data_IF_448040822784
#
_entry.id   IF_448040822784
#
_cell.length_a   1.000
_cell.length_b   1.000
_cell.length_c   1.000
_cell.angle_alpha   90.00
_cell.angle_beta   90.00
_cell.angle_gamma   90.00
#
_symmetry.space_group_name_H-M   'P 1'
#
loop_
_entity.id
_entity.type
_entity.pdbx_description
1 polymer ?
#
# COMPACT_ATOMS: atom_id res chain seq x y z
N UNK A 1 5.13 -16.98 1.73
CA UNK A 1 4.64 -15.61 1.65
C UNK A 1 4.30 -14.96 0.02
N UNK A 2 4.39 -15.21 -0.26
CA UNK A 2 3.70 -14.87 -1.67
C UNK A 2 2.47 -16.09 -1.73
N UNK A 3 2.08 -17.04 -1.80
CA UNK A 3 1.05 -17.63 -1.42
C UNK A 3 0.13 -17.40 -0.67
N UNK A 4 0.59 -16.73 0.93
CA UNK A 4 -0.15 -16.43 1.75
C UNK A 4 -0.59 -15.18 1.25
N UNK A 5 0.57 -14.02 0.85
CA UNK A 5 -0.65 -13.06 0.26
C UNK A 5 -1.67 -12.90 -0.95
N UNK A 6 -1.60 -14.18 -1.40
CA UNK A 6 -2.51 -14.48 -3.05
C UNK A 6 -3.79 -15.14 -1.85
N UNK A 7 -3.24 -15.71 -0.85
CA UNK A 7 -4.67 -16.51 -0.42
C UNK A 7 -5.09 -15.63 0.61
N UNK A 8 -4.42 -15.06 1.25
CA UNK A 8 -5.03 -13.43 2.15
C UNK A 8 -5.92 -12.62 0.91
N UNK A 9 -5.43 -12.45 0.01
CA UNK A 9 -6.17 -11.06 -0.64
C UNK A 9 -7.68 -11.82 -1.30
N UNK A 10 -7.19 -12.80 -2.13
CA UNK A 10 -8.61 -13.68 -2.50
C UNK A 10 -9.45 -14.30 -1.27
N UNK A 11 -9.08 -14.72 0.42
CA UNK A 11 -9.75 -15.19 1.46
C UNK A 11 -11.06 -14.62 1.67
N UNK A 12 -12.14 -15.19 1.58
CA UNK A 12 -13.33 -13.95 2.39
C UNK A 12 -13.11 -13.72 3.57
N UNK A 13 -12.49 -14.51 4.23
CA UNK A 13 -12.16 -14.36 5.51
C UNK A 13 -11.16 -12.53 5.78
N UNK A 14 -10.04 -12.21 4.59
CA UNK A 14 -9.18 -11.25 4.50
C UNK A 14 -10.57 -9.66 4.56
N UNK A 15 -11.35 -10.15 3.59
CA UNK A 15 -12.47 -9.07 3.81
C UNK A 15 -13.74 -8.94 5.01
N UNK A 16 -13.94 -10.16 5.83
CA UNK A 16 -14.13 -10.17 7.36
C UNK A 16 -13.44 -10.06 8.66
N UNK A 17 -12.05 -10.09 8.30
CA UNK A 17 -11.25 -9.66 9.61
C UNK A 17 -10.43 -8.82 9.63
N UNK A 18 -11.71 -8.18 10.30
CA UNK A 18 -11.54 -6.73 11.36
C UNK A 18 -10.34 -7.01 12.35
N UNK A 19 -9.02 -7.72 12.22
CA UNK A 19 -8.05 -8.14 12.66
C UNK A 19 -8.34 -6.79 13.84
N UNK A 20 -8.14 -7.75 14.97
CA UNK A 20 -7.90 -7.17 16.66
C UNK A 20 -6.69 -5.76 15.89
N UNK A 21 -5.74 -6.19 15.10
CA UNK A 21 -4.68 -5.31 15.39
C UNK A 21 -4.90 -4.63 14.18
N UNK A 22 -5.44 -4.51 13.27
CA UNK A 22 -5.94 -3.74 12.11
C UNK A 22 -6.60 -2.51 12.48
N UNK A 23 -7.55 -2.84 12.93
CA UNK A 23 -9.22 -1.73 13.22
C UNK A 23 -8.28 -0.72 13.84
N UNK A 24 -7.62 -0.84 14.85
CA UNK A 24 -7.06 0.65 15.65
C UNK A 24 -6.52 0.94 14.88
N UNK A 25 -5.45 0.30 14.01
CA UNK A 25 -4.52 1.45 13.16
C UNK A 25 -5.43 1.89 11.76
N UNK A 26 -6.43 1.05 11.38
CA UNK A 26 -7.14 1.63 10.34
C UNK A 26 -8.14 3.04 11.01
N UNK A 27 -8.75 2.70 12.19
CA UNK A 27 -8.95 3.72 13.05
C UNK A 27 -8.67 5.15 13.24
N UNK A 28 -7.34 5.09 13.52
CA UNK A 28 -6.21 5.88 13.74
C UNK A 28 -6.20 6.81 12.53
N UNK A 29 -5.46 6.03 11.39
CA UNK A 29 -5.27 6.62 10.21
C UNK A 29 -6.48 7.26 9.58
N UNK A 30 -7.59 7.08 9.80
CA UNK A 30 -8.92 7.16 9.34
C UNK A 30 -9.19 8.24 9.75
N UNK A 31 -8.89 8.97 11.30
CA UNK A 31 -9.53 9.76 12.18
C UNK A 31 -8.22 11.39 11.24
N UNK A 32 -6.74 10.71 10.73
CA UNK A 32 -6.00 11.69 9.91
C UNK A 32 -6.43 11.68 8.51
N UNK A 33 -6.51 10.75 8.19
CA UNK A 33 -7.52 10.82 6.60
C UNK A 33 -8.71 12.07 6.61
N UNK A 34 -9.70 11.37 7.72
CA UNK A 34 -10.81 12.40 7.82
C UNK A 34 -10.14 14.23 8.23
N UNK A 35 -9.53 14.41 8.61
CA UNK A 35 -8.59 15.58 9.00
C UNK A 35 -8.55 16.17 7.76
N UNK A 36 -7.51 15.51 6.59
CA UNK A 36 -7.20 15.63 5.46
C UNK A 36 -7.90 16.03 4.64
N UNK A 37 -9.19 14.74 4.68
CA UNK A 37 -10.19 15.30 3.88
C UNK A 37 -11.21 16.92 4.02
N UNK A 38 -11.27 16.71 4.86
CA UNK A 38 -11.89 18.07 5.79
C UNK A 38 -11.61 19.27 5.07
N UNK A 39 -10.10 19.45 5.11
CA UNK A 39 -9.48 20.15 4.51
C UNK A 39 -9.34 20.61 3.07
N UNK A 40 -9.04 19.47 2.40
CA UNK A 40 -9.25 19.55 1.17
C UNK A 40 -10.81 20.05 0.46
N UNK A 41 -11.59 19.28 1.01
CA UNK A 41 -13.32 19.64 0.67
C UNK A 41 -13.45 21.03 0.95
N UNK A 42 -13.09 21.79 2.00
CA UNK A 42 -13.12 22.77 2.30
C UNK A 42 -12.91 24.14 1.18
N UNK A 43 -11.79 23.62 0.16
CA UNK A 43 -11.14 24.39 -0.63
C UNK A 43 -11.85 23.72 -2.15
N UNK A 44 -11.91 22.43 -2.58
CA UNK A 44 -12.48 21.74 -3.31
C UNK A 44 -13.24 20.58 -3.27
N UNK A 45 -14.42 20.80 -3.35
CA UNK A 45 -15.63 19.82 -3.34
C UNK A 45 -15.66 18.56 -4.75
N UNK A 46 -14.90 19.09 -5.76
CA UNK A 46 -14.62 17.98 -6.96
C UNK A 46 -13.57 17.35 -6.89
N UNK A 47 -13.59 16.27 -6.85
CA UNK A 47 -12.37 15.36 -6.98
C UNK A 47 -11.62 15.26 -5.66
N UNK A 48 -12.20 15.96 -4.25
CA UNK A 48 -12.20 16.05 -2.92
C UNK A 48 -11.26 14.94 -2.61
N UNK A 49 -11.61 13.93 -3.11
CA UNK A 49 -11.20 11.93 -2.47
C UNK A 49 -10.37 12.26 -2.92
N UNK A 50 -9.51 11.78 -4.10
CA UNK A 50 -8.31 12.36 -4.93
C UNK A 50 -7.52 13.11 -4.55
N UNK A 51 -7.55 14.08 -3.92
CA UNK A 51 -7.27 15.36 -3.62
C UNK A 51 -6.82 14.49 -2.51
N UNK A 52 -7.32 14.72 -1.62
CA UNK A 52 -7.77 13.62 -0.35
C UNK A 52 -6.34 12.74 0.41
N UNK A 53 -6.27 11.81 -1.01
CA UNK A 53 -5.39 10.92 -1.26
C UNK A 53 -3.98 11.12 -1.34
N UNK A 54 -4.12 12.23 -2.31
CA UNK A 54 -2.51 12.67 -2.81
C UNK A 54 -1.94 13.16 -1.63
N UNK A 55 -2.41 14.18 -0.89
CA UNK A 55 -2.02 15.03 0.51
C UNK A 55 -1.82 14.15 1.57
N UNK A 56 -2.74 13.12 1.80
CA UNK A 56 -2.41 12.16 2.73
C UNK A 56 -1.53 11.27 2.26
N UNK A 57 -1.29 10.40 1.51
CA UNK A 57 0.15 9.82 0.58
C UNK A 57 1.65 10.68 1.18
N UNK A 58 1.58 12.12 0.88
CA UNK A 58 2.73 13.11 1.06
C UNK A 58 3.28 12.68 2.39
N UNK A 59 1.76 13.21 3.29
CA UNK A 59 2.10 13.54 4.77
C UNK A 59 2.53 12.03 5.14
N UNK A 60 1.98 11.28 5.18
CA UNK A 60 2.15 9.53 5.71
C UNK A 60 4.02 9.80 5.13
N UNK A 61 4.21 9.55 3.74
CA UNK A 61 5.57 9.82 3.55
C UNK A 61 6.76 10.71 4.10
N UNK A 62 6.31 11.73 4.32
CA UNK A 62 6.87 12.69 5.10
C UNK A 62 7.07 12.54 6.65
N UNK A 63 6.16 12.26 7.34
CA UNK A 63 6.20 11.55 8.85
C UNK A 63 7.49 10.16 8.72
N UNK A 64 7.12 9.67 7.73
CA UNK A 64 8.00 7.89 7.41
C UNK A 64 9.64 8.41 6.97
N UNK A 65 9.51 9.37 6.45
CA UNK A 65 10.96 9.87 6.14
C UNK A 65 12.16 9.37 7.23
N UNK A 66 12.26 9.97 8.01
CA UNK A 66 13.65 9.38 8.66
C UNK A 66 14.11 8.06 9.00
N UNK A 67 12.94 7.30 9.41
CA UNK A 67 13.15 6.38 9.15
C UNK A 67 13.06 5.46 7.81
N UNK A 68 12.62 5.89 6.76
CA UNK A 68 12.88 5.48 5.44
C UNK A 68 14.91 5.98 5.17
N UNK A 69 14.85 7.47 5.70
CA UNK A 69 16.42 7.39 5.37
C UNK A 69 17.14 6.96 6.39
N UNK A 70 17.24 6.47 7.58
CA UNK A 70 17.80 5.42 8.34
C UNK A 70 17.88 4.22 7.79
N UNK A 71 17.20 3.23 7.25
CA UNK A 71 16.76 2.19 6.09
C UNK A 71 17.78 2.20 5.42
N UNK A 72 17.79 3.14 4.21
CA UNK A 72 18.66 3.40 2.97
C UNK A 72 19.51 3.98 3.03
N UNK A 73 19.91 4.69 4.60
CA UNK A 73 21.65 4.40 4.99
C UNK A 73 21.75 3.01 5.32
N UNK A 74 21.46 2.28 5.79
CA UNK A 74 21.70 1.18 6.03
C UNK A 74 21.88 -0.04 4.73
N UNK A 75 20.62 0.76 3.89
CA UNK A 75 21.36 -0.58 2.43
C UNK A 75 22.22 0.08 1.88
N UNK A 76 22.90 1.47 1.82
CA UNK A 76 23.91 2.06 1.18
C UNK A 76 25.25 1.36 1.63
N UNK A 77 25.29 1.64 3.37
CA UNK A 77 26.60 0.70 4.02
C UNK A 77 26.89 -0.63 3.30
N UNK A 78 25.80 -1.41 2.90
CA UNK A 78 25.86 -2.83 2.87
C UNK A 78 26.12 -2.57 1.31
N UNK A 79 26.02 -1.63 0.66
CA UNK A 79 26.42 -1.95 -0.89
C UNK A 79 27.73 -1.25 -0.69
N UNK A 80 28.27 -0.24 0.33
CA UNK A 80 30.04 -0.64 0.01
C UNK A 80 30.75 -1.65 0.70
N UNK A 81 29.92 -2.88 1.67
CA UNK A 81 30.52 -3.76 1.98
C UNK A 81 30.39 -5.07 0.78
N UNK A 82 29.68 -4.82 -0.19
CA UNK A 82 29.82 -5.99 -0.97
C UNK A 82 30.87 -6.69 -2.14
N UNK A 83 31.98 -5.29 -2.06
CA UNK A 83 32.81 -6.20 -2.76
C UNK A 83 34.16 -7.04 -1.53
N UNK A 84 33.93 -6.75 -0.43
CA UNK A 84 34.69 -7.75 0.64
C UNK A 84 34.10 -9.05 0.73
N UNK A 85 32.55 -8.62 0.49
CA UNK A 85 31.53 -9.94 0.76
C UNK A 85 31.75 -10.68 -0.44
N UNK A 86 31.75 -10.46 -1.80
CA UNK A 86 32.24 -10.82 -2.79
C UNK A 86 33.50 -11.77 -3.20
N UNK A 87 34.58 -11.04 -1.99
CA UNK A 87 35.55 -11.98 -2.13
C UNK A 87 35.38 -13.08 -1.03
N UNK A 88 34.91 -13.03 0.45
CA UNK A 88 34.46 -13.93 0.86
C UNK A 88 33.61 -15.10 0.31
N UNK A 89 32.58 -14.50 -0.59
CA UNK A 89 32.18 -15.56 -1.66
C UNK A 89 32.95 -16.66 -2.51
N UNK A 90 33.84 -16.12 -3.46
CA UNK A 90 35.15 -16.29 -4.29
C UNK A 90 36.00 -17.64 -3.36
N UNK A 91 36.12 -17.13 -2.27
CA UNK A 91 36.78 -18.27 -1.41
C UNK A 91 36.47 -19.86 -1.22
N UNK A 92 34.57 -19.57 -1.36
CA UNK A 92 34.14 -21.08 -1.53
C UNK A 92 33.70 -21.61 -2.21
N UNK A 93 33.82 -20.79 -3.80
CA UNK A 93 33.03 -21.18 -4.91
C UNK A 93 33.34 -22.40 -5.40
N UNK A 94 34.36 -22.54 -5.61
CA UNK A 94 34.43 -23.97 -6.18
C UNK A 94 34.37 -25.04 -4.68
N UNK A 95 33.60 -24.86 -3.89
CA UNK A 95 33.45 -26.02 -2.64
C UNK A 95 31.69 -26.13 -2.35
N UNK A 96 31.29 -27.25 -2.90
CA UNK A 96 30.21 -27.31 -3.16
C UNK A 96 29.14 -28.98 -1.78
N UNK A 97 30.42 -28.73 -0.53
CA UNK A 97 30.63 -29.09 0.15
C UNK A 97 29.03 -28.70 1.41
N UNK A 98 28.21 -29.05 1.85
CA UNK A 98 27.23 -28.62 2.95
C UNK A 98 28.00 -27.98 4.27
N UNK A 99 29.18 -28.34 4.74
CA UNK A 99 30.00 -27.70 5.55
C UNK A 99 30.79 -26.43 5.21
N UNK A 100 31.43 -25.92 4.02
CA UNK A 100 32.17 -25.22 3.06
C UNK A 100 30.73 -23.89 2.67
N UNK A 101 29.27 -24.49 2.37
CA UNK A 101 28.38 -23.79 2.22
C UNK A 101 27.89 -22.82 3.76
N UNK A 102 27.51 -23.72 5.01
CA UNK A 102 27.32 -23.30 6.02
C UNK A 102 28.71 -22.60 6.88
N UNK A 103 29.83 -22.61 6.70
CA UNK A 103 31.03 -21.95 6.51
C UNK A 103 30.96 -20.62 6.25
N UNK A 104 31.06 -20.32 4.70
CA UNK A 104 30.61 -19.02 4.05
C UNK A 104 29.10 -18.40 4.73
N UNK A 105 27.82 -19.10 4.76
CA UNK A 105 27.26 -18.39 5.13
C UNK A 105 27.59 -17.95 7.01
N UNK A 106 28.65 -18.69 7.48
CA UNK A 106 28.76 -17.98 8.58
C UNK A 106 29.99 -17.00 8.67
N UNK A 107 30.61 -16.69 7.94
CA UNK A 107 31.65 -16.30 7.85
C UNK A 107 31.14 -14.56 7.02
N UNK A 108 30.12 -14.80 6.21
CA UNK A 108 29.05 -13.58 5.60
C UNK A 108 28.47 -13.01 7.33
N UNK A 109 27.76 -13.52 7.86
CA UNK A 109 27.50 -12.98 8.87
C UNK A 109 27.83 -12.57 10.05
N UNK A 110 29.35 -13.00 10.15
CA UNK A 110 30.15 -12.40 11.41
C UNK A 110 30.86 -11.02 10.67
N UNK A 111 31.54 -11.10 9.37
CA UNK A 111 31.62 -10.11 8.65
C UNK A 111 30.76 -8.96 8.77
N UNK A 112 29.64 -8.79 8.33
CA UNK A 112 28.40 -7.93 8.53
C UNK A 112 28.04 -7.24 9.70
N UNK A 113 28.40 -8.62 11.24
CA UNK A 113 28.13 -8.14 11.99
C UNK A 113 28.96 -6.80 12.94
N UNK A 114 30.59 -7.52 12.89
CA UNK A 114 31.87 -6.83 12.75
C UNK A 114 32.07 -5.78 12.43
N UNK A 115 31.26 -5.09 10.64
CA UNK A 115 30.94 -4.27 10.38
C UNK A 115 29.86 -3.25 10.32
N UNK A 116 28.93 -3.52 11.29
CA UNK A 116 27.37 -3.24 12.19
C UNK A 116 26.47 -3.01 10.61
N UNK A 117 26.14 -3.86 10.07
CA UNK A 117 25.68 -4.13 8.77
C UNK A 117 24.52 -5.23 9.51
N UNK A 118 23.36 -5.32 9.10
CA UNK A 118 22.27 -6.31 9.39
C UNK A 118 21.23 -7.16 7.59
N UNK A 119 21.79 -8.01 7.99
CA UNK A 119 20.47 -8.73 6.19
C UNK A 119 19.46 -8.48 6.57
N UNK A 120 18.93 -8.17 7.77
CA UNK A 120 17.35 -7.75 7.64
C UNK A 120 17.03 -6.07 7.41
N UNK A 121 18.64 -5.13 6.93
CA UNK A 121 17.84 -3.80 7.09
C UNK A 121 17.03 -3.44 5.57
N UNK A 122 17.44 -5.15 4.81
CA UNK A 122 16.56 -4.96 3.50
C UNK A 122 15.48 -4.88 3.75
N UNK A 123 14.79 -6.30 4.49
CA UNK A 123 13.02 -6.40 4.08
C UNK A 123 12.36 -5.88 5.89
N UNK A 124 13.15 -4.84 6.12
CA UNK A 124 12.50 -3.69 6.86
C UNK A 124 11.48 -3.38 6.35
N UNK A 125 11.52 -2.51 5.19
CA UNK A 125 10.50 -1.54 4.76
C UNK A 125 9.13 -2.49 4.59
N UNK A 126 9.14 -3.68 3.91
CA UNK A 126 8.57 -4.01 3.70
C UNK A 126 7.38 -4.56 4.93
N UNK A 127 7.82 -5.11 6.47
CA UNK A 127 7.41 -5.15 7.13
C UNK A 127 6.77 -3.84 8.04
N UNK A 128 6.92 -2.80 7.94
CA UNK A 128 6.50 -1.65 8.33
C UNK A 128 5.09 -1.04 7.31
N UNK A 129 5.69 -1.29 5.92
CA UNK A 129 4.36 -1.01 4.81
C UNK A 129 3.01 -2.22 5.28
N UNK A 130 3.19 -3.00 5.39
CA UNK A 130 2.18 -4.10 5.55
C UNK A 130 1.01 -3.16 6.55
N UNK A 131 1.11 -2.96 7.63
CA UNK A 131 -0.03 -2.64 8.48
C UNK A 131 -0.67 -1.61 7.79
N UNK A 132 0.36 -0.37 7.32
CA UNK A 132 0.04 1.16 6.58
C UNK A 132 -0.99 0.51 5.83
N UNK A 133 -0.45 -0.10 4.57
CA UNK A 133 -1.30 -1.19 3.54
C UNK A 133 -2.79 -1.31 3.70
N UNK A 134 -3.28 -2.31 5.03
CA UNK A 134 -3.94 -2.62 5.57
C UNK A 134 -5.00 -1.89 5.97
N UNK A 135 -4.43 -0.93 6.57
CA UNK A 135 -5.13 -0.09 7.14
C UNK A 135 -5.90 0.95 5.94
N UNK A 136 -4.98 1.07 4.89
CA UNK A 136 -5.22 2.16 3.99
C UNK A 136 -6.58 1.56 3.20
N UNK A 137 -6.08 -0.06 3.13
CA UNK A 137 -7.03 -0.52 2.01
C UNK A 137 -8.33 -0.54 2.94
N UNK A 138 -8.94 -0.55 3.63
CA UNK A 138 -10.05 -0.40 4.74
C UNK A 138 -10.74 0.79 4.94
N UNK A 139 -9.76 2.05 4.80
CA UNK A 139 -10.21 3.26 4.82
C UNK A 139 -10.53 3.41 3.28
N UNK A 140 -9.97 3.39 1.68
CA UNK A 140 -10.51 3.21 0.74
C UNK A 140 -11.44 2.38 0.59
N UNK A 141 -11.46 1.41 0.28
CA UNK A 141 -12.86 0.43 0.20
C UNK A 141 -14.28 0.97 0.87
N UNK A 142 -13.78 1.57 2.41
CA UNK A 142 -15.45 2.60 2.57
C UNK A 142 -15.12 3.40 3.14
N UNK A 143 -14.75 4.72 2.50
CA UNK A 143 -14.78 5.77 2.50
C UNK A 143 -15.56 6.51 3.88
N UNK A 144 -17.39 5.83 3.18
CA UNK A 144 -17.85 6.25 4.50
C UNK A 144 -18.41 5.83 6.21
N UNK A 145 -17.19 5.09 6.32
CA UNK A 145 -16.98 4.56 7.65
C UNK A 145 -15.60 5.79 8.45
N UNK A 146 -15.01 5.96 7.24
CA UNK A 146 -13.89 6.97 8.20
C UNK A 146 -13.78 8.36 7.82
N UNK A 147 -14.78 8.57 6.92
CA UNK A 147 -14.98 10.36 6.97
C UNK A 147 -16.03 10.98 6.99
N UNK A 148 -16.30 11.79 7.51
CA UNK A 148 -17.38 12.46 8.30
C UNK A 148 -18.56 13.33 7.13
N UNK A 149 -17.92 13.58 6.34
CA UNK A 149 -18.70 14.39 5.37
C UNK A 149 -19.35 13.49 4.05
N UNK A 150 -18.25 12.13 3.67
CA UNK A 150 -18.66 10.91 3.02
C UNK A 150 -20.36 10.42 3.79
N UNK A 151 -19.84 10.09 5.36
CA UNK A 151 -20.64 9.28 5.86
C UNK A 151 -22.22 10.08 6.14
N UNK A 152 -22.16 11.70 6.36
CA UNK A 152 -23.50 12.21 6.33
C UNK A 152 -23.96 12.33 4.45
N UNK A 153 -23.40 12.56 3.64
CA UNK A 153 -23.59 11.98 2.42
C UNK A 153 -24.71 10.86 2.14
N UNK A 154 -24.07 9.67 2.14
CA UNK A 154 -24.47 8.48 2.82
C UNK A 154 -25.76 8.16 3.04
N UNK A 155 -25.89 9.04 4.22
CA UNK A 155 -27.08 9.00 5.18
C UNK A 155 -28.42 10.05 4.75
N UNK A 156 -27.72 11.20 4.33
CA UNK A 156 -28.48 11.68 3.44
C UNK A 156 -29.44 11.37 1.93
N UNK A 157 -28.39 10.77 1.55
CA UNK A 157 -28.88 9.67 -0.06
C UNK A 157 -29.72 8.82 0.79
N UNK A 158 -29.53 8.07 1.81
CA UNK A 158 -30.53 7.06 2.55
C UNK A 158 -31.82 7.70 3.06
N UNK A 159 -31.73 8.64 3.41
CA UNK A 159 -32.83 9.69 4.08
C UNK A 159 -33.82 10.35 3.11
N UNK A 160 -33.29 10.90 1.66
CA UNK A 160 -33.79 10.93 0.67
C UNK A 160 -34.36 9.99 -0.04
N UNK A 161 -33.91 8.95 -0.32
CA UNK A 161 -34.43 7.62 -0.46
C UNK A 161 -35.90 7.13 0.23
N UNK A 162 -35.38 7.28 1.98
CA UNK A 162 -36.81 6.89 2.53
C UNK A 162 -37.52 7.64 2.52
N UNK A 163 -37.79 9.09 1.94
CA UNK A 163 -38.57 9.85 1.97
C UNK A 163 -39.79 9.75 0.90
N UNK A 164 -39.36 9.38 -0.17
CA UNK A 164 -39.93 8.88 -1.68
C UNK A 164 -41.27 8.08 -0.87
N UNK A 165 -42.24 7.74 -1.17
CA UNK A 165 -42.95 7.23 -0.77
C UNK A 165 -43.41 5.76 -1.41
N UNK A 166 -43.61 4.99 -0.26
CA UNK A 166 -43.16 3.30 -0.35
C UNK A 166 -43.54 2.57 -1.80
N UNK A 167 -44.61 3.00 -2.34
CA UNK A 167 -45.16 2.29 -3.39
C UNK A 167 -44.00 2.34 -4.17
N UNK A 168 -44.07 3.86 -5.02
CA UNK A 168 -42.93 4.38 -5.62
C UNK A 168 -41.45 4.03 -5.72
N UNK A 169 -40.68 3.70 -4.44
CA UNK A 169 -39.59 3.54 -3.98
C UNK A 169 -39.55 1.73 -4.41
N UNK A 170 -40.83 1.14 -4.05
CA UNK A 170 -40.40 -0.80 -4.28
C UNK A 170 -40.55 -0.41 -6.19
N UNK A 171 -41.16 0.11 -6.39
CA UNK A 171 -41.42 0.14 -7.80
C UNK A 171 -40.15 0.39 -8.57
N UNK A 172 -39.08 1.37 -8.31
CA UNK A 172 -38.22 2.33 -8.58
C UNK A 172 -37.01 1.00 -8.30
N UNK A 173 -36.53 0.92 -7.05
CA UNK A 173 -35.85 -0.01 -6.93
C UNK A 173 -35.28 -1.47 -6.62
N UNK A 174 -37.07 -1.92 -6.53
CA UNK A 174 -36.58 -4.00 -6.52
C UNK A 174 -36.13 -4.28 -7.68
N UNK A 175 -36.72 -3.66 -8.97
CA UNK A 175 -35.62 -3.89 -10.24
C UNK A 175 -33.79 -4.46 -10.37
N UNK A 176 -33.37 -2.99 -9.70
CA UNK A 176 -31.95 -2.94 -9.22
C UNK A 176 -31.90 -4.36 -8.11
N UNK A 177 -32.76 -4.11 -6.81
CA UNK A 177 -32.62 -5.27 -5.72
C UNK A 177 -32.26 -5.94 -6.46
N UNK A 178 -33.05 -6.90 -6.97
CA UNK A 178 -33.47 -8.15 -7.67
C UNK A 178 -31.87 -8.73 -8.87
N UNK A 179 -31.69 -7.40 -9.50
CA UNK A 179 -30.61 -7.85 -11.01
C UNK A 179 -28.70 -7.78 -9.57
N UNK A 180 -29.10 -7.11 -8.35
CA UNK A 180 -27.60 -6.96 -7.53
C UNK A 180 -27.88 -8.41 -6.76
N UNK A 181 -28.88 -9.69 -6.29
CA UNK A 181 -29.23 -10.41 -5.95
C UNK A 181 -29.31 -10.03 -4.06
N UNK A 182 -29.73 -8.85 -4.13
CA UNK A 182 -29.96 -8.50 -2.81
C UNK A 182 -31.10 -9.34 -1.97
N UNK A 183 -31.42 -9.73 -0.13
CA UNK A 183 -32.65 -9.23 0.18
C UNK A 183 -32.62 -8.55 0.94
N UNK A 184 -33.47 -7.46 1.19
CA UNK A 184 -33.69 -6.32 1.74
C UNK A 184 -35.16 -5.74 1.57
N UNK A 185 -35.19 -5.16 2.85
CA UNK A 185 -36.94 -4.75 3.05
C UNK A 185 -36.19 -2.54 2.79
N UNK A 186 -37.16 -2.49 1.97
CA UNK A 186 -36.70 -0.67 1.57
C UNK A 186 -37.69 -0.15 2.31
N UNK A 187 -38.44 -0.09 3.58
CA UNK A 187 -38.95 0.18 4.56
C UNK A 187 -37.95 0.44 5.71
N UNK A 188 -36.52 -0.33 6.12
CA UNK A 188 -35.35 -0.42 6.85
C UNK A 188 -34.53 0.59 6.34
N UNK A 189 -34.11 1.38 6.82
CA UNK A 189 -33.18 2.72 6.79
C UNK A 189 -31.38 1.72 6.30
N UNK A 190 -31.13 0.69 7.52
CA UNK A 190 -29.95 -0.33 7.32
C UNK A 190 -29.80 -0.74 5.88
N UNK A 191 -31.04 -1.25 5.39
CA UNK A 191 -30.75 -2.19 4.57
C UNK A 191 -31.28 -1.13 3.11
N UNK A 192 -31.51 0.04 2.76
CA UNK A 192 -31.57 1.07 1.72
C UNK A 192 -30.24 1.67 1.80
N UNK A 193 -29.44 2.01 3.31
CA UNK A 193 -27.94 2.58 3.50
C UNK A 193 -27.09 1.28 2.61
N UNK A 194 -27.37 -0.34 2.89
CA UNK A 194 -26.64 -0.96 2.12
C UNK A 194 -26.94 -0.98 0.36
N UNK A 195 -28.21 -0.76 0.15
CA UNK A 195 -28.53 -0.68 -1.53
C UNK A 195 -27.36 0.94 -1.80
N UNK A 196 -27.98 1.80 -1.16
CA UNK A 196 -26.63 2.71 -1.38
C UNK A 196 -25.56 2.76 -1.89
N UNK A 197 -25.18 1.71 -0.77
CA UNK A 197 -23.14 1.71 -1.52
C UNK A 197 -22.71 0.61 -2.33
N UNK A 198 -24.45 -0.14 -2.75
CA UNK A 198 -23.71 -0.70 -4.29
C UNK A 198 -24.00 -0.44 -5.17
N UNK A 199 -24.76 0.38 -5.41
CA UNK A 199 -25.58 1.10 -6.68
C UNK A 199 -24.12 1.81 -7.52
N UNK A 200 -24.46 1.60 -8.52
CA UNK A 200 -23.50 2.04 -9.92
C UNK A 200 -23.63 3.22 -10.32
N UNK A 201 -22.90 4.18 -11.04
CA UNK A 201 -23.65 5.05 -12.13
C UNK A 201 -24.97 4.82 -12.80
N UNK A 202 -25.40 3.73 -13.30
CA UNK A 202 -26.39 3.06 -14.07
C UNK A 202 -27.22 3.34 -13.14
N UNK A 203 -27.30 2.54 -12.29
CA UNK A 203 -28.81 1.98 -11.02
C UNK A 203 -28.83 3.50 -10.95
N UNK A 204 -28.10 4.76 -10.41
CA UNK A 204 -28.61 5.66 -10.17
C UNK A 204 -29.54 6.41 -11.28
N UNK A 205 -28.44 6.76 -12.48
CA UNK A 205 -29.45 6.80 -13.49
C UNK A 205 -30.75 6.40 -13.80
N UNK A 206 -31.06 5.09 -13.54
CA UNK A 206 -32.62 4.40 -13.88
C UNK A 206 -33.43 4.94 -12.87
N UNK A 207 -32.56 5.11 -11.34
CA UNK A 207 -33.50 5.74 -10.29
C UNK A 207 -34.47 6.62 -10.71
N UNK A 208 -33.08 7.77 -10.86
CA UNK A 208 -33.59 9.31 -10.85
C UNK A 208 -34.29 9.53 -12.41
N UNK A 209 -34.31 8.75 -12.88
CA UNK A 209 -35.06 8.83 -14.34
C UNK A 209 -36.10 8.19 -14.21
N UNK A 210 -36.88 7.61 -13.12
CA UNK A 210 -37.74 6.59 -12.90
C UNK A 210 -38.48 7.39 -12.06
N UNK A 211 -38.30 8.23 -11.41
CA UNK A 211 -38.68 8.97 -9.91
C UNK A 211 -39.09 10.05 -10.51
N UNK A 212 -38.43 10.87 -11.89
CA UNK A 212 -39.11 12.01 -12.50
C UNK A 212 -38.90 13.01 -11.19
N UNK A 213 -39.61 14.16 -10.58
CA UNK A 213 -39.94 15.04 -9.61
C UNK A 213 -39.68 14.83 -8.68
N UNK A 214 -39.83 13.16 -7.89
CA UNK A 214 -39.92 12.58 -6.22
C UNK A 214 -38.27 12.80 -6.33
N UNK A 215 -37.45 12.69 -7.70
CA UNK A 215 -36.14 12.55 -7.54
C UNK A 215 -35.34 13.13 -7.17
N UNK A 216 -35.74 14.66 -7.14
CA UNK A 216 -34.65 16.08 -7.50
C UNK A 216 -33.95 16.32 -5.91
N UNK A 217 -34.37 15.93 -5.05
CA UNK A 217 -33.23 15.83 -3.83
C UNK A 217 -32.38 14.86 -3.87
N UNK A 218 -32.90 13.63 -3.97
CA UNK A 218 -31.78 12.71 -4.72
C UNK A 218 -30.85 12.96 -5.38
N UNK A 219 -31.48 13.46 -6.49
CA UNK A 219 -30.62 13.96 -7.34
C UNK A 219 -29.50 14.52 -7.76
N UNK A 220 -29.92 15.67 -6.79
CA UNK A 220 -28.86 16.54 -6.21
C UNK A 220 -27.40 15.96 -4.89
N UNK A 221 -28.10 15.15 -4.33
CA UNK A 221 -27.03 13.96 -3.70
C UNK A 221 -26.03 13.47 -4.27
N UNK A 222 -26.72 12.76 -5.39
CA UNK A 222 -25.62 11.84 -6.26
C UNK A 222 -24.92 12.60 -7.02
N UNK A 223 -25.36 14.13 -7.39
CA UNK A 223 -24.45 14.94 -8.03
C UNK A 223 -23.16 15.22 -7.55
N UNK A 224 -23.06 15.58 -5.52
CA UNK A 224 -22.62 15.89 -4.93
C UNK A 224 -21.39 14.32 -4.17
N UNK A 225 -22.11 13.43 -4.46
CA UNK A 225 -21.64 12.11 -4.59
C UNK A 225 -20.63 11.91 -5.23
N UNK A 226 -20.51 12.40 -6.68
CA UNK A 226 -20.23 12.00 -8.05
C UNK A 226 -19.03 13.20 -7.31
N UNK A 227 -19.14 14.48 -7.56
CA UNK A 227 -18.26 15.56 -7.58
C UNK A 227 -17.36 14.87 -6.38
N UNK A 228 -17.59 14.19 -5.37
CA UNK A 228 -16.53 13.61 -4.66
C UNK A 228 -15.78 12.15 -5.24
N UNK A 229 -16.31 11.49 -5.67
CA UNK A 229 -15.68 9.85 -5.92
C UNK A 229 -15.42 10.31 -7.07
N UNK A 230 -15.64 11.09 -8.09
CA UNK A 230 -14.83 10.92 -9.62
C UNK A 230 -13.99 11.66 -9.61
N UNK A 231 -12.85 11.33 -10.72
CA UNK A 231 -11.48 12.23 -11.01
C UNK A 231 -11.36 11.72 -12.41
N UNK A 232 -11.61 12.37 -13.42
CA UNK A 232 -10.58 12.00 -14.74
C UNK A 232 -12.12 10.88 -15.40
N UNK A 233 -13.22 10.91 -15.18
CA UNK A 233 -14.12 9.37 -15.22
C UNK A 233 -13.96 8.53 -14.87
N UNK A 234 -12.88 8.27 -13.95
CA UNK A 234 -12.64 7.23 -12.48
C UNK A 234 -13.41 7.11 -11.28
N UNK A 235 -14.48 6.13 -10.96
CA UNK A 235 -14.86 6.56 -9.64
C UNK A 235 -13.99 5.59 -8.66
N UNK A 236 -13.35 6.44 -7.91
CA UNK A 236 -12.18 5.87 -6.63
C UNK A 236 -12.60 4.88 -5.79
N UNK A 237 -14.32 4.87 -5.28
CA UNK A 237 -14.54 3.38 -4.73
C UNK A 237 -14.96 2.68 -5.30
N UNK A 238 -14.84 2.15 -6.62
CA UNK A 238 -14.91 1.43 -7.44
C UNK A 238 -13.77 0.57 -7.89
N UNK A 239 -14.19 -0.76 -7.85
CA UNK A 239 -12.55 -2.00 -8.08
C UNK A 239 -12.52 -1.42 -9.71
N UNK A 240 -11.10 -1.41 -9.77
CA UNK A 240 -11.18 -0.71 -10.83
C UNK A 240 -11.15 -1.90 -12.58
N UNK A 241 -11.18 -3.25 -12.51
CA UNK A 241 -11.43 -4.21 -13.07
C UNK A 241 -10.96 -4.04 -14.39
N UNK A 242 -11.08 -4.03 -15.47
CA UNK A 242 -10.79 -4.47 -16.56
C UNK A 242 -11.47 -3.18 -17.79
N UNK A 243 -12.55 -2.81 -17.27
CA UNK A 243 -13.15 -1.93 -17.81
C UNK A 243 -12.63 0.03 -18.16
N UNK A 244 -11.95 0.44 -19.22
CA UNK A 244 -12.07 1.63 -19.28
C UNK A 244 -12.89 2.86 -18.89
N UNK A 245 -12.23 4.08 -18.02
CA UNK A 245 -10.87 3.55 -17.88
C UNK A 245 -10.00 3.16 -16.16
N UNK A 246 -10.97 2.57 -15.78
CA UNK A 246 -10.79 1.73 -14.90
C UNK A 246 -9.13 0.66 -14.62
N UNK A 247 -9.39 0.81 -16.14
CA UNK A 247 -7.83 -0.55 -16.47
C UNK A 247 -6.73 0.43 -16.52
N UNK A 248 -6.55 1.28 -16.74
CA UNK A 248 -5.71 2.24 -16.18
C UNK A 248 -4.57 2.12 -14.78
N UNK A 249 -5.94 1.86 -14.06
CA UNK A 249 -5.06 2.32 -12.64
C UNK A 249 -4.12 0.79 -12.98
N UNK A 250 -4.49 -0.65 -12.89
CA UNK A 250 -3.80 -1.43 -12.59
C UNK A 250 -2.19 -1.59 -13.37
N UNK A 251 -2.44 -0.79 -14.88
CA UNK A 251 -1.23 -0.87 -15.97
C UNK A 251 0.05 0.41 -15.41
N UNK A 252 -1.08 1.40 -14.66
CA UNK A 252 0.19 2.74 -14.20
C UNK A 252 0.63 2.05 -12.55
N UNK A 253 0.04 1.00 -11.90
CA UNK A 253 0.51 0.42 -10.13
C UNK A 253 1.50 -0.37 -10.87
N UNK A 254 1.27 -1.33 -11.93
CA UNK A 254 2.47 -2.14 -12.44
C UNK A 254 3.73 -1.41 -12.86
N UNK A 255 3.40 -0.53 -13.92
CA UNK A 255 4.45 0.59 -13.85
C UNK A 255 5.14 0.81 -13.12
N UNK A 256 4.69 1.58 -12.12
CA UNK A 256 5.25 2.68 -10.91
C UNK A 256 6.17 1.60 -10.16
N UNK A 257 5.44 0.22 -9.95
CA UNK A 257 5.79 -0.87 -8.72
C UNK A 257 7.30 -1.41 -9.77
N UNK A 258 6.90 -1.47 -10.78
CA UNK A 258 8.23 -1.52 -12.24
C UNK A 258 9.36 -0.59 -11.79
N UNK A 259 9.12 0.54 -11.92
CA UNK A 259 9.97 1.66 -12.20
C UNK A 259 10.46 1.74 -10.74
N UNK A 260 9.69 1.60 -9.30
CA UNK A 260 10.33 1.66 -8.16
C UNK A 260 11.41 0.79 -7.67
N UNK A 261 10.57 -0.82 -8.40
CA UNK A 261 11.85 -1.43 -7.34
C UNK A 261 13.37 -1.22 -8.43
N UNK A 262 12.89 -1.45 -9.72
CA UNK A 262 14.16 -1.26 -10.77
C UNK A 262 15.31 -0.08 -10.27
N UNK A 263 14.85 0.93 -9.81
CA UNK A 263 15.63 2.06 -9.19
C UNK A 263 16.35 1.71 -8.05
N UNK A 264 15.45 1.28 -6.85
CA UNK A 264 16.04 1.22 -5.58
C UNK A 264 17.09 -0.62 -5.94
N UNK A 265 16.78 -1.36 -6.65
CA UNK A 265 17.86 -2.19 -6.99
C UNK A 265 19.01 -2.07 -7.70
N UNK A 266 18.85 -0.91 -8.91
CA UNK A 266 20.06 -0.28 -9.41
C UNK A 266 20.83 0.58 -8.52
N UNK A 267 20.80 0.85 -7.77
CA UNK A 267 21.80 1.54 -6.58
C UNK A 267 21.72 0.38 -5.42
N UNK A 268 21.20 -1.17 -5.60
CA UNK A 268 21.51 -2.62 -4.81
C UNK A 268 22.49 -3.92 -5.40
N UNK A 269 23.34 -3.04 -6.97
CA UNK A 269 23.64 -4.50 -7.94
C UNK A 269 25.42 -4.26 -7.41
N UNK A 270 25.81 -5.63 -7.54
CA UNK A 270 25.53 -6.62 -7.92
C UNK A 270 26.68 -7.47 -7.23
N UNK A 271 25.96 -8.73 -6.39
CA UNK A 271 26.95 -10.29 -5.86
C UNK A 271 27.60 -10.61 -7.28
N UNK A 272 28.50 -10.67 -7.01
CA UNK A 272 29.10 -11.55 -8.77
C UNK A 272 30.35 -12.26 -7.97
N UNK A 273 30.63 -13.46 -8.46
CA UNK A 273 30.81 -14.99 -8.30
C UNK A 273 30.32 -15.74 -8.30
N UNK A 274 30.66 -16.48 -9.67
CA UNK A 274 30.06 -17.76 -10.50
C UNK A 274 29.75 -18.92 -9.72
N UNK A 275 28.72 -19.16 -9.04
CA UNK A 275 28.57 -20.65 -8.23
C UNK A 275 26.92 -20.32 -8.46
N UNK A 276 26.58 -21.75 -8.02
CA UNK A 276 25.36 -22.09 -8.47
C UNK A 276 24.42 -21.64 -7.09
N UNK A 277 24.60 -21.16 -6.39
CA UNK A 277 23.89 -20.45 -5.04
C UNK A 277 23.73 -19.26 -5.31
N UNK A 278 24.17 -18.67 -6.03
CA UNK A 278 24.26 -17.02 -6.53
C UNK A 278 23.59 -17.17 -7.71
N UNK A 279 23.41 -18.45 -8.80
CA UNK A 279 22.64 -18.27 -10.09
C UNK A 279 21.35 -18.27 -9.28
N UNK A 280 21.03 -18.55 -8.18
CA UNK A 280 19.99 -19.33 -7.74
C UNK A 280 19.20 -17.42 -6.70
N UNK A 281 20.27 -16.77 -6.03
CA UNK A 281 20.34 -15.82 -5.43
C UNK A 281 19.61 -14.66 -6.45
N UNK A 282 20.79 -14.14 -7.59
CA UNK A 282 20.29 -13.84 -8.39
C UNK A 282 19.11 -14.07 -9.41
N UNK A 283 18.87 -15.40 -9.45
CA UNK A 283 17.66 -15.97 -10.18
C UNK A 283 16.25 -14.97 -9.18
N UNK A 284 16.59 -15.58 -8.04
CA UNK A 284 15.45 -14.88 -6.89
C UNK A 284 14.89 -13.49 -7.06
N UNK A 285 16.18 -12.50 -7.09
CA UNK A 285 16.15 -11.08 -7.08
C UNK A 285 15.95 -10.70 -8.49
N UNK A 286 15.92 -11.29 -9.42
CA UNK A 286 15.48 -11.35 -10.68
C UNK A 286 14.06 -11.39 -10.95
N UNK A 287 13.19 -12.46 -10.07
CA UNK A 287 12.23 -13.11 -10.35
C UNK A 287 11.65 -11.62 -9.45
N UNK A 288 11.72 -11.62 -8.24
CA UNK A 288 11.06 -10.44 -7.62
C UNK A 288 10.93 -9.01 -8.22
N UNK A 289 11.96 -8.41 -9.38
CA UNK A 289 11.70 -7.64 -9.79
C UNK A 289 11.20 -7.70 -10.90
N UNK A 290 10.42 -8.69 -11.37
CA UNK A 290 9.50 -8.74 -12.72
C UNK A 290 8.39 -9.10 -12.02
N UNK A 291 7.80 -10.36 -11.45
CA UNK A 291 6.65 -11.22 -10.64
C UNK A 291 6.00 -9.54 -9.78
N UNK A 292 6.61 -8.84 -8.50
CA UNK A 292 6.26 -8.10 -8.24
C UNK A 292 5.32 -7.05 -8.73
N UNK A 293 5.46 -6.17 -9.85
CA UNK A 293 4.99 -5.65 -10.63
C UNK A 293 4.02 -6.02 -11.21
N UNK A 294 4.03 -7.49 -11.85
CA UNK A 294 2.75 -8.19 -12.45
C UNK A 294 1.84 -8.58 -11.65
N UNK A 295 2.24 -8.90 -10.32
CA UNK A 295 1.35 -8.94 -9.01
C UNK A 295 0.81 -8.17 -8.53
N UNK A 296 1.18 -6.69 -9.08
CA UNK A 296 0.62 -5.81 -8.56
C UNK A 296 -0.35 -5.06 -9.35
N UNK A 297 0.01 -5.38 -10.33
CA UNK A 297 -1.20 -4.84 -11.66
C UNK A 297 -1.96 -5.99 -11.50
N UNK A 298 -2.32 -7.28 -11.15
CA UNK A 298 -3.01 -8.16 -11.09
C UNK A 298 -3.63 -7.47 -9.66
N UNK A 299 -3.26 -7.63 -8.71
CA UNK A 299 -4.23 -6.93 -7.33
C UNK A 299 -4.80 -5.97 -7.52
N UNK A 300 -4.34 -4.65 -8.07
CA UNK A 300 -4.83 -3.86 -8.52
C UNK A 300 -6.17 -3.95 -9.02
N UNK A 301 -6.91 -4.64 -9.87
CA UNK A 301 -7.66 -4.85 -10.60
C UNK A 301 -9.02 -5.42 -9.97
N UNK A 302 -8.74 -5.89 -8.68
CA UNK A 302 -9.44 -6.24 -7.86
C UNK A 302 -9.82 -5.44 -6.55
N UNK A 303 -9.12 -4.45 -6.46
CA UNK A 303 -9.29 -3.02 -5.43
C UNK A 303 -9.78 -2.49 -5.80
N UNK A 304 -10.39 -1.55 -4.63
CA UNK A 304 -11.02 0.12 -5.25
C UNK A 304 -9.96 1.07 -5.79
N UNK A 305 -10.18 1.80 -7.07
CA UNK A 305 -9.39 2.61 -7.74
C UNK A 305 -8.32 3.78 -6.69
N UNK A 306 -9.17 4.14 -5.70
CA UNK A 306 -8.34 4.85 -4.78
C UNK A 306 -6.90 4.27 -4.24
N UNK A 307 -7.30 2.96 -3.85
CA UNK A 307 -5.78 2.42 -3.31
C UNK A 307 -4.78 2.28 -4.58
N UNK A 308 -4.65 1.92 -5.76
CA UNK A 308 -4.46 1.50 -7.09
C UNK A 308 -3.84 3.12 -7.03
N UNK A 309 -4.58 4.40 -6.90
CA UNK A 309 -3.81 5.37 -6.76
C UNK A 309 -3.08 5.80 -6.06
N UNK A 310 -3.24 5.22 -5.15
CA UNK A 310 -2.02 5.88 -3.52
C UNK A 310 -1.43 4.81 -3.28
N UNK A 311 -1.52 3.94 -3.82
CA UNK A 311 -0.23 3.18 -5.00
C UNK A 311 0.95 3.62 -5.56
N UNK A 312 0.69 3.82 -6.77
CA UNK A 312 0.69 4.74 -7.64
C UNK A 312 1.83 5.77 -7.16
N UNK A 313 0.99 6.38 -6.23
CA UNK A 313 1.76 7.70 -6.28
C UNK A 313 2.64 7.59 -4.61
N UNK A 314 2.96 6.28 -4.15
CA UNK A 314 3.31 6.19 -2.86
C UNK A 314 4.60 5.41 -3.77
N UNK A 315 4.46 4.80 -5.13
CA UNK A 315 6.25 4.89 -5.94
C UNK A 315 6.66 6.04 -6.36
N UNK A 316 6.24 6.78 -6.68
CA UNK A 316 6.74 8.13 -7.42
C UNK A 316 7.27 8.06 -6.88
N UNK A 317 6.49 8.88 -5.02
CA UNK A 317 7.28 9.64 -3.92
C UNK A 317 8.90 8.20 -4.08
N UNK A 318 8.20 7.25 -3.47
CA UNK A 318 9.86 6.16 -3.71
C UNK A 318 10.60 6.38 -4.36
N UNK A 319 10.31 6.76 -5.31
CA UNK A 319 11.62 6.45 -6.81
C UNK A 319 12.46 8.34 -6.21
N UNK A 320 11.56 9.33 -5.81
CA UNK A 320 12.27 10.60 -5.71
C UNK A 320 13.13 10.24 -4.08
N UNK A 321 12.31 10.12 -3.65
CA UNK A 321 13.15 9.72 -2.09
C UNK A 321 14.39 8.95 -2.14
N UNK A 322 13.94 7.75 -2.97
CA UNK A 322 15.75 7.05 -3.15
C UNK A 322 16.65 7.74 -3.72
N UNK A 323 16.18 8.76 -4.63
CA UNK A 323 17.26 9.24 -5.79
C UNK A 323 17.71 10.44 -4.72
N UNK A 324 16.65 11.38 -4.16
CA UNK A 324 17.29 12.27 -3.32
C UNK A 324 18.29 11.92 -1.86
N UNK A 325 17.79 10.95 -1.50
CA UNK A 325 18.65 10.10 -0.10
C UNK A 325 19.94 9.72 -0.63
N UNK A 326 19.98 8.90 -1.98
CA UNK A 326 21.25 8.23 -2.37
C UNK A 326 22.05 9.35 -2.82
N UNK A 327 21.80 11.05 -3.16
CA UNK A 327 22.66 11.77 -3.92
C UNK A 327 22.92 12.07 -2.47
N UNK A 328 22.67 12.65 -1.33
CA UNK A 328 23.00 13.15 -0.19
C UNK A 328 24.22 11.89 0.77
N UNK A 329 23.69 10.96 0.39
CA UNK A 329 24.51 9.85 1.09
C UNK A 329 25.88 9.52 0.45
N UNK A 330 25.83 9.45 -1.25
CA UNK A 330 27.07 9.57 -2.17
C UNK A 330 27.84 10.86 -1.88
N UNK A 331 27.13 12.26 -1.38
CA UNK A 331 27.94 13.45 -1.15
C UNK A 331 28.58 13.30 0.23
N UNK A 332 28.21 12.75 0.97
CA UNK A 332 28.77 12.92 2.53
C UNK A 332 29.81 11.84 2.48
N UNK A 333 29.54 10.67 1.64
CA UNK A 333 30.80 9.62 1.22
C UNK A 333 32.02 10.44 0.67
N UNK A 334 31.74 11.16 -0.26
CA UNK A 334 32.57 11.47 -1.05
C UNK A 334 33.59 12.35 0.01
N UNK A 335 32.84 13.40 0.84
CA UNK A 335 33.39 14.43 1.62
C UNK A 335 33.91 13.70 3.10
N UNK A 336 34.10 12.16 3.08
CA UNK A 336 34.31 11.67 4.65
C UNK A 336 33.52 12.19 5.45
N UNK A 337 32.48 12.66 5.16
CA UNK A 337 31.68 12.85 6.75
C UNK A 337 31.09 11.72 6.95
N UNK A 338 30.66 10.82 6.17
CA UNK A 338 29.86 9.72 6.72
C UNK A 338 30.61 8.80 7.47
N UNK A 339 30.17 8.53 8.46
CA UNK A 339 30.14 7.51 9.40
C UNK A 339 29.68 6.25 8.74
N UNK A 340 30.35 5.22 8.45
CA UNK A 340 30.00 4.07 8.35
C UNK A 340 29.99 2.97 9.36
N UNK A 341 31.03 3.21 9.79
CA UNK A 341 31.89 2.63 11.25
C UNK A 341 31.17 2.54 12.54
N UNK A 342 30.09 2.02 12.67
CA UNK A 342 29.68 1.43 13.69
C UNK A 342 30.36 0.29 14.03
N UNK A 343 31.61 0.01 14.21
CA UNK A 343 31.96 -0.74 15.35
C UNK A 343 31.08 -0.65 16.82
N UNK A 344 30.43 -1.58 16.75
CA UNK A 344 29.99 -2.00 18.33
C UNK A 344 31.73 -2.32 18.98
N UNK A 345 31.72 -1.09 19.50
CA UNK A 345 32.68 -1.90 21.05
C UNK A 345 32.29 -2.15 21.88
N UNK A 346 32.13 -4.04 21.42
CA UNK A 346 31.94 -4.78 22.71
C UNK A 346 32.39 -3.76 24.11
N UNK A 347 31.46 -3.80 24.95
CA UNK A 347 31.52 -3.42 26.55
C UNK A 347 32.15 -4.81 26.55
N UNK A 348 33.08 -4.85 27.20
CA UNK A 348 33.82 -5.85 28.26
C UNK A 348 32.89 -7.15 28.46
N UNK A 349 32.52 -7.70 28.20
CA UNK A 349 32.55 -9.44 28.56
C UNK A 349 33.62 -10.24 29.01
N UNK A 350 34.56 -9.56 29.87
CA UNK A 350 35.63 -9.75 30.16
C UNK A 350 35.69 -9.42 31.60
N UNK A 351 34.35 -9.39 32.92
CA UNK A 351 34.32 -9.40 34.23
C UNK A 351 33.13 -10.11 34.55
N UNK A 352 33.34 -11.37 34.87
CA UNK A 352 32.84 -12.12 35.35
C UNK A 352 33.07 -13.56 35.58
N UNK A 353 34.93 -13.53 35.73
CA UNK A 353 34.99 -15.07 36.59
C UNK A 353 36.11 -14.39 37.43
N UNK A 354 36.00 -14.01 38.47
CA UNK A 354 36.63 -13.86 39.69
C UNK A 354 35.95 -13.18 41.02
N UNK A 355 35.16 -14.48 41.60
CA UNK A 355 34.25 -14.32 42.78
C UNK A 355 33.47 -15.37 42.96
N UNK A 356 33.69 -16.32 43.08
CA UNK A 356 33.27 -17.63 44.22
C UNK A 356 34.51 -18.59 44.27
N UNK A 357 34.91 -18.41 45.33
CA UNK A 357 35.25 -19.26 46.37
C UNK A 357 34.60 -19.65 47.44
#
# INVERSE_FOLDING_TARGET
>A
MLNSMFGLINSPHLLSAKSVIIEPIAKFMGIIFNWVFDFIYSFSQTGSLVLGIIVFTLLVKLVLFPLSYKQMKGTYKMQKLQPELNKIRAKYANKKDDESQRRMSFEIQEFQKANGASMLAGCLPMLLQLPILYALFYIFQSPYEYVGIINNLYNSITTAIMNIDVAQRVEVFKPIIVAKKMTMDLAVFADVHNLVKSMTSVDWSTAITSLGTSGTELSALIVQKHSIEYFFGLNLVTSAGFNFPGILIPIFAGLTTYLSTRYMQSRQNQMTGGSEQEDMAMGMTKSMNIVMPIMMGVITINVPIALGVYWSLSNLFSILQTWATYKVLETKDKKGELNLDDKKKDKDITSDKKGAK
#
